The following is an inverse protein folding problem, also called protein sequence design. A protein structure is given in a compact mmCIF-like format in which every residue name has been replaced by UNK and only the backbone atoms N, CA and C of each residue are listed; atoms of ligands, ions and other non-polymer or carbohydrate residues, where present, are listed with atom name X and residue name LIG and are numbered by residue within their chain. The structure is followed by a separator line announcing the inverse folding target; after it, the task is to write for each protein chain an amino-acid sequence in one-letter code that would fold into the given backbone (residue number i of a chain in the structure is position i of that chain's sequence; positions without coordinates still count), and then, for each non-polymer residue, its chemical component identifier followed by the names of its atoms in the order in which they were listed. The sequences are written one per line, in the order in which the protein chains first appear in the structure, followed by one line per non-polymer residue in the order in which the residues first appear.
data_IF_786377299718
#
_entry.id   IF_786377299718
#
_cell.length_a   1.000
_cell.length_b   1.000
_cell.length_c   1.000
_cell.angle_alpha   90.00
_cell.angle_beta   90.00
_cell.angle_gamma   90.00
#
_symmetry.space_group_name_H-M   'P 1'
#
loop_
_entity.id
_entity.type
_entity.pdbx_description
1 polymer ?
#
# COMPACT_ATOMS: atom_id res chain seq x y z
N UNK A 1 4.90 2.20 31.64
CA UNK A 1 3.62 2.91 32.85
C UNK A 1 2.97 4.11 32.61
N UNK A 2 2.13 4.27 32.32
CA UNK A 2 1.15 5.35 31.38
C UNK A 2 0.78 6.11 32.50
N UNK A 3 1.75 7.70 32.59
CA UNK A 3 1.06 8.64 33.76
C UNK A 3 0.13 9.63 32.96
N UNK A 4 -0.65 9.45 33.75
CA UNK A 4 -1.71 10.52 33.52
C UNK A 4 -1.71 11.63 34.10
N UNK A 5 -1.77 12.98 33.86
CA UNK A 5 -1.87 14.22 34.20
C UNK A 5 -3.34 14.43 34.69
N UNK A 6 -3.41 15.68 35.57
CA UNK A 6 -4.94 15.91 36.05
C UNK A 6 -5.54 16.39 34.58
N UNK A 7 -5.27 17.08 33.87
CA UNK A 7 -5.95 17.47 32.47
C UNK A 7 -6.33 16.54 31.93
N UNK A 8 -5.43 15.00 31.32
CA UNK A 8 -6.14 14.23 30.45
C UNK A 8 -7.69 12.95 31.38
N UNK A 9 -7.32 13.30 32.44
CA UNK A 9 -8.38 12.60 33.45
C UNK A 9 -9.16 13.77 33.48
N UNK A 10 -9.45 14.56 33.39
CA UNK A 10 -10.20 15.79 33.16
C UNK A 10 -11.16 15.90 31.58
N UNK A 11 -10.14 15.33 30.69
CA UNK A 11 -10.43 15.13 29.60
C UNK A 11 -11.29 14.33 29.25
N UNK A 12 -10.90 13.02 29.98
CA UNK A 12 -11.51 11.81 29.60
C UNK A 12 -12.82 11.84 30.36
N UNK A 13 -12.79 12.77 31.70
CA UNK A 13 -14.49 12.60 32.56
C UNK A 13 -15.32 13.35 31.33
N UNK A 14 -14.78 14.77 30.75
CA UNK A 14 -15.75 15.49 30.02
C UNK A 14 -16.15 14.55 28.59
N UNK A 15 -15.44 13.60 28.31
CA UNK A 15 -15.83 13.01 27.37
C UNK A 15 -16.96 11.96 27.62
N UNK A 16 -16.43 11.07 29.15
CA UNK A 16 -17.74 10.18 29.34
C UNK A 16 -19.12 11.27 29.58
N UNK A 17 -18.90 12.26 30.50
CA UNK A 17 -20.01 12.97 30.33
C UNK A 17 -21.32 13.33 29.14
N UNK A 18 -20.18 13.25 28.07
CA UNK A 18 -20.81 13.69 26.79
C UNK A 18 -21.66 12.36 26.37
N UNK A 19 -20.94 11.28 26.29
CA UNK A 19 -21.21 9.90 26.17
C UNK A 19 -22.75 9.84 26.56
N UNK A 20 -22.70 9.89 28.21
CA UNK A 20 -23.90 9.81 29.35
C UNK A 20 -25.34 10.54 29.03
N UNK A 21 -25.26 11.94 28.70
CA UNK A 21 -26.37 12.81 28.08
C UNK A 21 -26.57 12.53 26.70
N UNK A 22 -25.81 11.97 25.95
CA UNK A 22 -25.97 11.46 24.42
C UNK A 22 -26.86 10.38 24.86
N UNK A 23 -26.49 8.88 25.47
CA UNK A 23 -27.27 8.05 25.72
C UNK A 23 -28.45 8.18 26.22
N UNK A 24 -28.80 9.70 27.40
CA UNK A 24 -29.69 9.93 27.41
C UNK A 24 -30.88 10.44 27.03
N UNK A 25 -30.59 10.96 25.70
CA UNK A 25 -31.42 11.28 24.49
C UNK A 25 -30.78 12.72 23.87
N UNK A 26 -29.62 13.03 24.68
CA UNK A 26 -29.64 14.73 24.16
C UNK A 26 -28.72 14.45 22.63
N UNK A 27 -28.83 15.10 21.97
CA UNK A 27 -28.37 15.09 20.27
C UNK A 27 -26.69 15.25 20.78
N UNK A 28 -25.87 14.80 19.74
CA UNK A 28 -24.35 15.35 19.87
C UNK A 28 -24.00 16.53 18.93
N UNK A 29 -24.73 16.36 17.84
CA UNK A 29 -24.81 17.68 17.29
C UNK A 29 -26.08 18.51 16.48
N UNK A 30 -25.76 19.45 16.48
CA UNK A 30 -27.65 20.47 15.71
C UNK A 30 -27.58 21.01 16.65
N UNK A 31 -29.28 21.24 16.94
CA UNK A 31 -29.83 22.52 18.12
C UNK A 31 -29.61 21.19 19.23
N UNK A 32 -29.18 21.96 19.96
CA UNK A 32 -28.83 21.34 21.67
C UNK A 32 -27.71 20.34 21.52
N UNK A 33 -27.05 20.33 20.85
CA UNK A 33 -26.37 19.03 20.96
C UNK A 33 -24.98 19.58 21.69
N UNK A 34 -24.28 18.35 21.75
CA UNK A 34 -23.25 18.53 23.10
C UNK A 34 -21.94 18.63 22.40
N UNK A 35 -21.59 18.46 20.96
CA UNK A 35 -20.52 19.02 20.16
C UNK A 35 -21.02 20.21 19.67
N UNK A 36 -19.53 20.83 19.52
CA UNK A 36 -19.62 22.27 18.79
C UNK A 36 -19.69 21.82 16.85
N UNK A 37 -19.18 20.76 16.44
CA UNK A 37 -19.25 20.76 15.28
C UNK A 37 -19.34 19.28 14.85
N UNK A 38 -19.50 19.26 13.51
CA UNK A 38 -19.30 17.62 13.08
C UNK A 38 -18.36 16.87 12.83
N UNK A 39 -17.20 17.87 12.64
CA UNK A 39 -15.43 17.00 12.71
C UNK A 39 -14.97 16.94 14.30
N UNK A 40 -15.42 17.36 15.06
CA UNK A 40 -14.69 16.81 16.24
C UNK A 40 -15.25 15.16 16.83
N UNK A 41 -14.07 14.53 17.42
CA UNK A 41 -14.32 13.29 17.96
C UNK A 41 -14.09 13.20 19.04
N UNK A 42 -15.24 13.73 19.95
CA UNK A 42 -15.69 14.05 21.36
C UNK A 42 -16.98 13.17 21.62
N UNK A 43 -16.73 12.94 23.23
CA UNK A 43 -17.50 11.51 23.29
C UNK A 43 -16.85 10.20 23.44
N UNK A 44 -17.87 9.10 23.46
CA UNK A 44 -17.49 7.83 23.28
C UNK A 44 -18.55 7.15 22.11
N UNK A 45 -17.94 6.30 20.96
CA UNK A 45 -18.82 6.30 20.19
C UNK A 45 -19.51 5.26 20.18
N UNK A 46 -20.63 5.16 19.84
CA UNK A 46 -22.00 3.81 20.58
C UNK A 46 -20.87 2.67 19.80
N UNK A 47 -21.83 1.68 20.25
CA UNK A 47 -21.31 0.21 20.20
C UNK A 47 -21.88 -0.24 19.36
N UNK A 48 -22.78 0.39 18.21
CA UNK A 48 -23.66 -0.34 17.39
C UNK A 48 -22.77 0.59 16.14
N UNK A 49 -22.10 1.56 16.05
CA UNK A 49 -21.30 2.21 15.17
C UNK A 49 -21.87 3.38 14.47
N UNK A 50 -23.25 3.63 15.10
CA UNK A 50 -24.13 5.22 14.48
C UNK A 50 -23.28 5.97 15.19
N UNK A 51 -23.67 7.27 14.82
CA UNK A 51 -22.60 8.13 15.24
C UNK A 51 -21.08 8.76 14.98
N UNK A 52 -20.59 7.65 14.10
CA UNK A 52 -19.14 7.81 13.77
C UNK A 52 -19.32 9.01 12.54
N UNK A 53 -20.09 9.22 11.83
CA UNK A 53 -20.23 10.43 11.16
C UNK A 53 -21.48 11.10 11.72
N UNK A 54 -21.38 12.35 12.46
CA UNK A 54 -22.20 12.91 12.92
C UNK A 54 -23.51 13.93 12.03
N UNK A 55 -23.53 13.76 10.73
CA UNK A 55 -23.65 14.28 10.12
C UNK A 55 -24.77 12.94 9.13
N UNK A 56 -24.36 11.90 9.27
CA UNK A 56 -24.66 10.69 8.64
C UNK A 56 -24.44 9.21 9.37
N UNK A 57 -25.30 9.12 10.14
CA UNK A 57 -24.72 8.43 11.55
C UNK A 57 -24.78 6.93 11.50
N UNK A 58 -24.96 6.64 10.05
CA UNK A 58 -24.61 4.72 10.23
C UNK A 58 -23.32 4.74 9.02
N UNK A 59 -22.84 5.93 8.43
CA UNK A 59 -21.75 5.77 7.77
C UNK A 59 -20.19 5.25 8.88
N UNK A 60 -19.84 4.19 8.03
CA UNK A 60 -18.41 3.30 9.03
C UNK A 60 -18.88 2.94 10.31
N UNK A 61 -20.53 2.67 10.11
CA UNK A 61 -21.00 1.32 10.82
C UNK A 61 -20.70 -0.07 10.38
N UNK A 62 -20.41 -0.88 11.61
CA UNK A 62 -20.37 -2.13 11.20
C UNK A 62 -21.36 -3.06 10.12
N UNK A 63 -21.68 -4.21 9.41
CA UNK A 63 -22.88 -4.36 8.29
C UNK A 63 -22.93 -3.34 7.31
N UNK A 64 -23.16 -1.99 6.98
CA UNK A 64 -23.06 -0.99 6.24
C UNK A 64 -21.98 -0.91 4.99
N UNK A 65 -23.06 -1.23 4.25
CA UNK A 65 -22.20 -0.88 2.64
C UNK A 65 -21.04 0.33 2.90
N UNK A 66 -19.97 0.33 2.37
CA UNK A 66 -18.85 1.25 2.26
C UNK A 66 -19.67 2.45 1.19
N UNK A 67 -20.24 3.67 1.51
CA UNK A 67 -20.96 4.70 0.70
C UNK A 67 -19.76 5.31 -0.35
N UNK A 68 -19.98 4.84 -1.72
CA UNK A 68 -19.28 5.24 -2.85
C UNK A 68 -19.94 7.44 -2.93
N UNK A 69 -18.81 7.69 -3.13
CA UNK A 69 -19.33 9.64 -3.33
C UNK A 69 -19.39 9.98 -4.84
N UNK A 70 -18.22 8.93 -5.22
CA UNK A 70 -17.89 9.37 -6.50
C UNK A 70 -17.73 8.13 -7.37
N UNK A 71 -19.23 8.24 -8.13
CA UNK A 71 -19.32 7.13 -8.91
C UNK A 71 -18.24 6.54 -9.88
N UNK A 72 -18.38 5.22 -10.41
CA UNK A 72 -17.19 4.78 -11.16
C UNK A 72 -17.03 5.52 -12.56
N UNK A 73 -15.89 5.60 -12.28
CA UNK A 73 -15.75 6.26 -13.94
C UNK A 73 -14.36 5.34 -15.26
N UNK A 74 -14.83 4.73 -15.71
CA UNK A 74 -14.17 4.01 -16.72
C UNK A 74 -13.72 4.85 -17.73
N UNK A 75 -12.31 5.08 -17.72
CA UNK A 75 -11.59 5.82 -18.81
C UNK A 75 -11.52 4.94 -20.34
N UNK A 76 -11.28 5.68 -21.28
CA UNK A 76 -10.99 5.29 -22.63
C UNK A 76 -9.40 5.64 -22.78
N UNK A 77 -8.81 3.69 -23.12
CA UNK A 77 -7.10 3.73 -22.99
C UNK A 77 -6.79 4.00 -24.80
N UNK A 78 -6.03 3.97 -24.97
CA UNK A 78 -5.31 4.34 -26.44
C UNK A 78 -4.69 3.26 -26.18
N UNK A 79 -4.39 2.15 -26.93
CA UNK A 79 -3.42 1.06 -26.99
C UNK A 79 -2.45 1.23 -28.08
N UNK A 80 -1.69 0.51 -28.37
CA UNK A 80 -0.85 0.24 -29.70
C UNK A 80 -1.40 -1.49 -29.65
N UNK A 81 -2.17 -1.35 -30.72
CA UNK A 81 -2.96 -2.97 -30.80
C UNK A 81 -1.78 -3.86 -32.22
N UNK A 82 -0.38 -2.71 -32.88
CA UNK A 82 0.38 -4.29 -33.10
C UNK A 82 1.52 -4.19 -32.40
N UNK A 83 1.67 -5.50 -32.03
CA UNK A 83 2.72 -6.15 -31.61
C UNK A 83 4.64 -5.45 -32.23
N UNK A 84 4.41 -5.42 -33.09
CA UNK A 84 5.50 -4.36 -34.29
C UNK A 84 6.18 -3.04 -33.40
N UNK A 85 7.70 -2.99 -33.34
CA UNK A 85 8.37 -1.81 -32.84
C UNK A 85 8.53 -1.03 -34.44
N UNK A 86 7.83 -0.91 -35.48
CA UNK A 86 7.78 -0.33 -36.77
C UNK A 86 6.99 0.15 -37.10
N UNK A 87 5.48 -0.19 -36.42
CA UNK A 87 3.81 0.68 -36.37
C UNK A 87 3.26 1.00 -35.41
N UNK A 88 3.05 1.84 -34.96
CA UNK A 88 2.08 3.04 -33.76
C UNK A 88 0.78 3.00 -34.47
N UNK A 89 0.13 2.01 -34.16
CA UNK A 89 -1.28 1.51 -33.95
C UNK A 89 -1.94 1.88 -32.64
N UNK A 90 -2.06 3.15 -32.71
CA UNK A 90 -3.07 3.60 -31.41
C UNK A 90 -4.50 3.28 -31.80
N UNK A 91 -5.05 2.27 -30.98
CA UNK A 91 -6.80 2.24 -31.18
C UNK A 91 -7.18 2.48 -29.54
N UNK A 92 -8.13 3.53 -29.58
CA UNK A 92 -9.19 3.42 -28.44
C UNK A 92 -9.71 2.41 -27.68
N UNK A 93 -9.11 1.69 -26.67
CA UNK A 93 -9.98 0.78 -25.97
C UNK A 93 -10.81 1.26 -24.99
N UNK A 94 -12.05 1.80 -24.80
CA UNK A 94 -12.90 1.70 -23.67
C UNK A 94 -13.30 0.22 -23.24
N UNK A 95 -12.94 0.33 -21.74
CA UNK A 95 -13.77 -0.81 -20.99
C UNK A 95 -14.93 -0.47 -21.17
N UNK A 96 -15.84 -1.14 -21.75
CA UNK A 96 -17.38 -1.35 -21.63
C UNK A 96 -17.80 -2.78 -20.65
N UNK A 97 -17.83 -2.64 -19.52
CA UNK A 97 -18.87 -3.69 -18.65
C UNK A 97 -19.65 -4.32 -19.53
N UNK A 98 -19.25 -6.18 -19.33
CA UNK A 98 -20.12 -6.76 -20.23
C UNK A 98 -19.63 -7.37 -21.47
N UNK A 99 -18.71 -6.71 -22.27
CA UNK A 99 -17.79 -6.87 -23.32
C UNK A 99 -16.72 -7.05 -22.88
N UNK A 100 -16.11 -8.50 -24.07
CA UNK A 100 -14.91 -9.13 -23.59
C UNK A 100 -14.22 -8.23 -24.68
N UNK A 101 -13.47 -7.33 -24.02
CA UNK A 101 -12.37 -6.43 -24.77
C UNK A 101 -10.60 -7.16 -24.72
N UNK A 102 -10.57 -8.37 -24.19
CA UNK A 102 -9.16 -9.53 -24.45
C UNK A 102 -8.76 -9.39 -25.31
N UNK A 103 -9.75 -9.72 -26.53
CA UNK A 103 -9.51 -10.01 -27.69
C UNK A 103 -10.29 -11.49 -27.65
N UNK A 104 -10.24 -11.46 -29.77
CA UNK A 104 -10.63 -13.09 -29.92
C UNK A 104 -10.27 -13.85 -29.41
N UNK A 105 -10.93 -15.28 -29.04
CA UNK A 105 -10.63 -16.28 -28.68
C UNK A 105 -8.62 -16.90 -29.31
N UNK A 106 -8.13 -16.97 -29.03
CA UNK A 106 -6.83 -17.70 -29.50
C UNK A 106 -6.83 -18.83 -29.49
N UNK A 107 -7.15 -19.50 -30.61
CA UNK A 107 -6.43 -21.32 -30.56
C UNK A 107 -4.87 -21.29 -30.90
N UNK A 108 -4.38 -21.95 -29.73
CA UNK A 108 -2.77 -22.42 -29.82
C UNK A 108 -2.87 -23.40 -30.52
N UNK A 109 -1.96 -24.13 -31.15
CA UNK A 109 -1.46 -24.93 -31.43
C UNK A 109 -0.64 -25.82 -30.51
N UNK A 110 -0.96 -26.75 -29.81
CA UNK A 110 -0.37 -27.67 -28.95
C UNK A 110 0.10 -29.23 -29.65
N UNK A 111 1.54 -30.04 -29.20
CA UNK A 111 2.14 -31.23 -29.35
C UNK A 111 0.84 -31.92 -29.12
N UNK A 112 -0.31 -31.92 -27.90
CA UNK A 112 -1.68 -32.27 -27.84
C UNK A 112 -2.83 -32.03 -28.85
N UNK A 113 -2.96 -30.94 -29.57
CA UNK A 113 -3.65 -30.65 -30.75
C UNK A 113 -4.33 -29.39 -29.95
N UNK A 114 -4.62 -28.34 -30.67
CA UNK A 114 -4.86 -27.15 -30.57
C UNK A 114 -5.80 -27.12 -29.56
N UNK A 115 -5.23 -25.92 -28.50
CA UNK A 115 -6.19 -25.51 -27.65
C UNK A 115 -6.10 -24.16 -27.38
N UNK A 116 -7.79 -24.12 -27.54
CA UNK A 116 -8.56 -23.14 -27.45
C UNK A 116 -8.41 -22.09 -26.49
N UNK A 117 -7.75 -20.85 -26.27
CA UNK A 117 -7.52 -19.48 -24.87
C UNK A 117 -8.82 -18.80 -25.64
N UNK A 118 -9.95 -18.39 -25.41
CA UNK A 118 -10.42 -17.33 -25.18
C UNK A 118 -11.76 -17.04 -23.76
N UNK A 119 -12.34 -16.18 -23.93
CA UNK A 119 -13.52 -16.32 -22.58
C UNK A 119 -12.41 -15.82 -21.10
N UNK A 120 -11.55 -15.11 -21.03
CA UNK A 120 -10.69 -15.44 -19.74
C UNK A 120 -11.10 -14.39 -19.33
N UNK A 121 -11.32 -13.11 -19.63
CA UNK A 121 -12.06 -11.48 -19.14
C UNK A 121 -13.37 -12.01 -19.21
N UNK A 122 -14.11 -11.96 -18.09
CA UNK A 122 -15.44 -11.99 -17.57
C UNK A 122 -15.85 -10.42 -17.68
N UNK A 123 -16.83 -10.09 -17.63
CA UNK A 123 -18.06 -8.77 -17.45
C UNK A 123 -17.42 -7.59 -16.36
N UNK A 124 -16.94 -8.49 -14.96
CA UNK A 124 -16.27 -8.02 -14.44
C UNK A 124 -14.60 -7.36 -14.06
N UNK A 125 -13.90 -8.17 -14.72
CA UNK A 125 -12.74 -8.31 -14.99
C UNK A 125 -12.00 -6.13 -15.66
N UNK A 126 -11.35 -5.88 -14.92
CA UNK A 126 -10.67 -4.39 -15.31
C UNK A 126 -9.68 -4.27 -15.72
N UNK A 127 -9.14 -3.29 -16.79
CA UNK A 127 -7.60 -3.19 -16.94
C UNK A 127 -6.93 -1.63 -16.47
N UNK A 128 -6.32 -1.92 -15.56
CA UNK A 128 -5.54 -0.28 -15.13
C UNK A 128 -4.28 0.18 -16.22
N UNK A 129 -4.20 0.69 -17.27
CA UNK A 129 -3.58 0.49 -18.00
C UNK A 129 -2.36 1.73 -17.72
N UNK A 130 -3.17 3.03 -16.90
CA UNK A 130 -1.69 3.69 -16.17
C UNK A 130 -1.28 3.29 -14.93
N UNK A 131 -0.32 2.89 -15.32
CA UNK A 131 0.68 2.62 -13.71
C UNK A 131 0.48 3.33 -13.12
N UNK A 132 0.05 3.85 -11.63
CA UNK A 132 0.20 4.49 -10.90
C UNK A 132 1.83 4.32 -10.81
N UNK A 133 2.15 5.45 -11.25
CA UNK A 133 4.09 5.12 -11.26
C UNK A 133 4.23 5.14 -9.64
N UNK A 134 4.20 4.53 -8.59
CA UNK A 134 4.61 4.06 -7.74
C UNK A 134 6.15 4.65 -7.52
N UNK A 135 6.06 5.77 -7.46
CA UNK A 135 7.52 6.83 -7.29
C UNK A 135 8.38 6.07 -5.59
N UNK A 136 9.49 5.32 -6.32
CA UNK A 136 10.67 4.87 -4.94
C UNK A 136 10.80 6.31 -5.11
N UNK A 137 10.81 7.31 -5.03
CA UNK A 137 11.39 8.37 -4.77
C UNK A 137 11.01 9.06 -3.00
N UNK A 138 9.73 8.31 -2.78
CA UNK A 138 9.87 8.76 -1.29
C UNK A 138 10.30 7.78 -0.43
N UNK A 139 10.79 6.16 -0.85
CA UNK A 139 11.94 5.61 -0.77
C UNK A 139 13.20 5.02 -0.85
N UNK A 140 13.52 5.87 -1.86
CA UNK A 140 15.30 5.90 -2.51
C UNK A 140 16.23 6.76 -1.41
N UNK A 141 16.21 6.75 0.04
CA UNK A 141 17.41 7.24 0.51
C UNK A 141 19.15 7.51 -0.96
N UNK A 142 18.78 6.34 -1.18
CA UNK A 142 20.00 6.71 -2.33
C UNK A 142 20.95 8.00 -2.68
N UNK A 143 22.06 7.78 -3.18
CA UNK A 143 22.63 9.15 -3.50
C UNK A 143 22.21 9.22 -5.02
N UNK A 144 21.12 8.44 -5.30
CA UNK A 144 20.61 8.81 -6.56
C UNK A 144 19.39 9.51 -6.77
N UNK A 145 19.23 10.01 -5.45
CA UNK A 145 17.90 10.92 -5.15
C UNK A 145 18.30 12.18 -4.27
N UNK A 146 18.02 13.33 -5.28
CA UNK A 146 18.64 14.83 -4.99
C UNK A 146 17.61 15.06 -3.57
N UNK A 147 16.36 14.69 -3.62
CA UNK A 147 15.92 14.91 -2.79
C UNK A 147 16.11 14.54 -0.77
N UNK A 148 16.64 13.39 -1.30
CA UNK A 148 17.38 12.81 -0.22
C UNK A 148 18.37 12.99 -0.03
N UNK A 149 19.44 13.60 -0.90
CA UNK A 149 20.53 14.82 -0.65
C UNK A 149 20.37 15.96 -0.19
N UNK A 150 19.30 16.28 -0.53
CA UNK A 150 18.49 17.91 -0.26
C UNK A 150 18.02 17.71 1.71
N UNK A 151 17.34 16.93 1.71
CA UNK A 151 16.94 16.58 3.32
C UNK A 151 18.02 16.21 4.19
N UNK A 152 19.21 15.48 4.00
CA UNK A 152 20.25 15.52 5.12
C UNK A 152 21.44 17.02 4.87
N UNK A 153 21.04 17.52 3.59
CA UNK A 153 21.63 19.14 3.81
C UNK A 153 21.22 19.87 4.59
N UNK A 154 19.58 20.02 4.54
CA UNK A 154 19.33 20.55 5.50
C UNK A 154 19.22 20.09 6.59
N UNK A 155 19.30 18.75 7.30
CA UNK A 155 19.43 18.72 8.70
C UNK A 155 21.24 18.82 8.79
N UNK A 156 21.89 19.30 7.71
CA UNK A 156 23.24 18.83 7.88
C UNK A 156 23.71 20.76 9.10
N UNK A 157 22.69 21.49 8.59
CA UNK A 157 22.60 22.39 9.07
C UNK A 157 22.72 23.98 7.68
N UNK A 158 22.95 23.19 6.13
CA UNK A 158 22.65 23.92 5.13
C UNK A 158 21.69 25.28 4.64
N UNK A 159 21.81 26.37 5.02
CA UNK A 159 20.92 27.32 5.24
C UNK A 159 20.41 27.83 3.96
N UNK A 160 21.39 27.77 2.65
CA UNK A 160 20.43 27.89 1.28
C UNK A 160 20.29 26.71 0.48
N UNK A 161 19.73 27.03 -0.45
CA UNK A 161 19.10 25.95 -0.94
C UNK A 161 20.18 25.12 -1.89
N UNK A 162 20.80 24.01 -0.82
CA UNK A 162 21.84 23.31 -1.22
C UNK A 162 21.86 22.34 -2.60
N UNK A 163 21.44 23.14 -3.73
CA UNK A 163 21.15 22.47 -5.07
C UNK A 163 22.33 22.82 -5.69
N UNK A 164 23.90 23.49 -5.52
CA UNK A 164 25.43 23.24 -5.94
C UNK A 164 25.94 22.31 -5.18
N UNK A 165 25.78 21.83 -3.88
CA UNK A 165 26.16 20.81 -3.25
C UNK A 165 25.96 19.87 -3.54
N UNK A 166 24.15 19.47 -3.49
CA UNK A 166 23.42 18.15 -4.55
C UNK A 166 24.10 18.06 -5.89
N UNK A 167 23.99 18.76 -6.77
CA UNK A 167 24.77 18.97 -7.85
C UNK A 167 26.25 18.24 -8.22
N UNK A 168 27.06 18.55 -7.10
CA UNK A 168 28.28 18.08 -6.69
C UNK A 168 28.58 16.46 -6.10
N UNK A 169 27.34 16.28 -5.43
CA UNK A 169 27.74 15.04 -5.10
C UNK A 169 27.07 13.96 -6.22
N UNK A 170 25.99 14.53 -6.82
CA UNK A 170 25.75 13.99 -7.90
C UNK A 170 26.20 13.56 -9.18
N UNK A 171 27.49 14.63 -9.37
CA UNK A 171 28.66 14.51 -10.38
C UNK A 171 29.75 13.55 -9.83
N UNK A 172 30.13 13.27 -8.26
CA UNK A 172 30.90 12.89 -7.68
C UNK A 172 30.44 11.29 -7.98
N UNK A 173 29.08 11.15 -7.43
CA UNK A 173 28.81 9.93 -7.74
C UNK A 173 28.21 9.17 -8.40
N UNK A 174 27.62 10.00 -9.62
CA UNK A 174 27.72 9.15 -11.00
C UNK A 174 28.97 7.80 -11.95
N UNK A 175 30.36 8.04 -11.66
CA UNK A 175 31.09 7.28 -12.05
C UNK A 175 31.07 5.81 -11.09
N UNK A 176 30.52 5.98 -9.65
CA UNK A 176 30.28 4.90 -8.82
C UNK A 176 29.35 4.19 -9.18
N UNK A 177 28.40 5.03 -9.26
CA UNK A 177 27.07 4.28 -8.95
C UNK A 177 26.64 2.85 -9.72
N UNK A 178 27.17 2.43 -10.48
CA UNK A 178 26.89 0.90 -10.68
C UNK A 178 27.56 0.21 -9.73
N UNK A 179 28.86 0.47 -9.39
CA UNK A 179 28.91 0.03 -8.18
C UNK A 179 27.88 -0.21 -7.11
N UNK A 180 27.86 1.33 -6.21
CA UNK A 180 26.50 1.09 -5.63
C UNK A 180 25.60 0.09 -5.89
N UNK A 181 24.97 0.36 -7.20
CA UNK A 181 23.71 -0.47 -7.50
C UNK A 181 24.06 -1.65 -7.60
N UNK A 182 25.33 -2.17 -8.25
CA UNK A 182 25.70 -3.87 -7.57
C UNK A 182 25.84 -4.09 -6.52
N UNK A 183 26.19 -3.28 -5.48
CA UNK A 183 26.18 -3.73 -3.87
C UNK A 183 25.11 -3.58 -3.77
N UNK A 184 23.48 -3.06 -3.57
CA UNK A 184 22.45 -2.78 -3.50
C UNK A 184 21.70 -4.54 -3.97
N UNK A 185 22.17 -4.88 -5.43
CA UNK A 185 21.85 -5.97 -5.65
C UNK A 185 22.25 -7.24 -5.28
N UNK A 186 23.13 -7.18 -4.70
CA UNK A 186 23.93 -8.01 -3.39
C UNK A 186 23.21 -8.21 -2.10
N UNK A 187 23.01 -7.26 -1.70
CA UNK A 187 22.28 -6.51 -0.51
C UNK A 187 20.95 -7.49 -0.42
N UNK A 188 20.32 -6.97 -1.27
CA UNK A 188 18.40 -8.08 -2.16
C UNK A 188 18.95 -9.13 -1.67
N UNK A 189 19.86 -9.96 -2.16
CA UNK A 189 19.78 -11.53 -2.35
C UNK A 189 19.71 -11.84 -1.44
N UNK A 190 20.97 -11.08 -0.61
CA UNK A 190 21.75 -11.69 1.06
C UNK A 190 20.46 -11.69 1.58
N UNK A 191 19.15 -10.26 1.95
CA UNK A 191 18.39 -10.81 2.96
C UNK A 191 17.33 -11.29 2.90
N UNK A 192 17.11 -11.65 1.46
CA UNK A 192 16.06 -12.84 0.51
C UNK A 192 16.84 -13.82 1.61
N UNK A 193 18.23 -14.52 1.57
CA UNK A 193 18.60 -15.61 1.54
C UNK A 193 18.47 -15.75 3.07
N UNK A 194 19.10 -14.73 3.98
CA UNK A 194 18.78 -14.78 5.22
C UNK A 194 17.78 -14.79 5.95
N UNK A 195 16.62 -14.20 5.15
CA UNK A 195 15.34 -14.74 5.62
C UNK A 195 14.96 -16.01 5.53
N UNK A 196 14.59 -16.55 4.76
CA UNK A 196 14.57 -17.87 4.15
C UNK A 196 15.68 -18.91 5.32
N UNK A 197 16.97 -18.31 5.31
CA UNK A 197 17.77 -19.19 6.67
C UNK A 197 17.13 -18.92 7.98
N UNK A 198 16.61 -17.66 8.57
CA UNK A 198 16.17 -17.56 9.90
C UNK A 198 14.90 -18.01 9.99
N UNK A 199 13.80 -18.09 8.53
CA UNK A 199 12.62 -18.67 8.88
C UNK A 199 12.31 -20.16 8.91
N UNK A 200 13.63 -21.05 8.65
CA UNK A 200 14.53 -22.43 8.82
C UNK A 200 15.89 -22.68 9.51
N UNK A 201 15.99 -22.41 10.95
CA UNK A 201 16.99 -23.01 10.97
C UNK A 201 18.47 -24.26 10.90
N UNK A 202 17.30 -24.86 11.03
CA UNK A 202 17.98 -26.52 11.06
C UNK A 202 17.83 -26.60 9.08
N UNK A 203 17.70 -26.06 8.40
CA UNK A 203 18.41 -26.35 6.59
C UNK A 203 19.83 -25.83 6.18
N UNK A 204 20.59 -26.69 6.56
CA UNK A 204 21.47 -26.66 6.06
C UNK A 204 21.81 -25.95 4.65
N UNK A 205 21.23 -26.19 3.92
CA UNK A 205 20.82 -25.27 2.55
C UNK A 205 20.82 -23.98 1.88
N UNK A 206 19.88 -23.86 3.42
CA UNK A 206 19.32 -22.19 3.46
C UNK A 206 20.51 -21.52 4.28
N UNK A 207 21.28 -21.93 4.86
CA UNK A 207 22.32 -21.84 5.74
C UNK A 207 23.04 -21.41 5.28
N UNK A 208 23.97 -22.54 4.47
CA UNK A 208 24.57 -22.35 2.99
C UNK A 208 24.34 -21.33 2.12
N UNK A 209 23.36 -20.76 1.61
CA UNK A 209 23.22 -20.01 0.94
C UNK A 209 23.00 -18.81 1.07
N UNK A 210 22.99 -18.37 2.43
CA UNK A 210 23.07 -17.23 3.31
C UNK A 210 24.22 -16.58 2.96
N UNK A 211 25.10 -17.74 3.69
CA UNK A 211 26.38 -17.60 3.97
C UNK A 211 27.31 -17.11 2.82
N UNK A 212 26.71 -17.64 1.69
CA UNK A 212 27.13 -17.53 -0.09
C UNK A 212 27.24 -16.08 -0.37
N UNK A 213 25.69 -15.74 -0.20
CA UNK A 213 25.26 -14.62 -0.42
C UNK A 213 25.88 -13.27 0.56
N UNK A 214 26.04 -13.43 1.43
CA UNK A 214 26.68 -12.24 2.48
C UNK A 214 28.54 -12.31 2.17
N UNK A 215 29.10 -13.33 1.41
CA UNK A 215 30.20 -13.42 1.02
C UNK A 215 30.77 -12.57 -0.24
N UNK A 216 29.24 -12.48 -1.02
CA UNK A 216 28.81 -11.75 -2.22
C UNK A 216 28.49 -10.14 -2.02
N UNK A 217 27.96 -9.88 -0.75
CA UNK A 217 27.95 -8.84 -0.35
C UNK A 217 29.28 -8.05 0.23
N UNK A 218 30.30 -8.74 0.61
CA UNK A 218 31.58 -8.30 1.26
C UNK A 218 32.58 -8.19 0.12
N UNK A 219 32.69 -8.91 -1.45
CA UNK A 219 33.25 -9.03 -2.33
C UNK A 219 32.95 -7.46 -2.84
N UNK A 220 31.17 -7.14 -3.34
CA UNK A 220 30.66 -6.34 -3.71
C UNK A 220 31.36 -5.06 -3.28
N UNK A 221 31.08 -4.56 -1.79
CA UNK A 221 31.39 -3.88 -0.85
C UNK A 221 33.06 -3.12 -1.35
N UNK A 222 34.18 -4.69 -0.74
CA UNK A 222 35.26 -4.03 -1.36
C UNK A 222 35.66 -3.77 -2.50
N UNK A 223 34.78 -4.19 -3.90
CA UNK A 223 35.16 -3.49 -5.02
C UNK A 223 34.61 -1.71 -4.83
N UNK A 224 33.49 -1.67 -4.14
CA UNK A 224 32.78 -0.14 -4.19
C UNK A 224 34.26 0.95 -3.48
N UNK A 225 34.42 0.04 -2.33
CA UNK A 225 35.37 0.51 -1.29
C UNK A 225 37.04 0.98 -2.47
N UNK A 226 37.44 0.04 -3.17
CA UNK A 226 38.89 0.39 -3.99
C UNK A 226 38.70 0.83 -5.27
N UNK A 227 37.48 1.66 -5.40
CA UNK A 227 37.23 2.51 -6.44
C UNK A 227 37.75 3.51 -6.30
N UNK A 228 38.60 4.45 -7.37
CA UNK A 228 39.10 5.67 -7.73
C UNK A 228 38.20 6.43 -6.84
N UNK A 229 36.82 6.44 -7.53
CA UNK A 229 35.83 7.43 -7.30
C UNK A 229 35.25 7.50 -6.04
N UNK A 230 35.20 5.86 -4.51
CA UNK A 230 34.60 6.53 -3.56
C UNK A 230 35.20 7.14 -2.68
N UNK A 231 36.61 6.79 -1.96
CA UNK A 231 37.27 8.40 -1.54
C UNK A 231 37.15 9.70 -1.79
N UNK A 232 37.24 9.91 -2.85
CA UNK A 232 36.90 11.80 -3.32
C UNK A 232 35.09 11.73 -2.41
N UNK A 233 34.02 10.45 -3.23
CA UNK A 233 32.71 10.46 -2.91
C UNK A 233 32.33 10.80 -1.31
N UNK A 234 32.94 9.88 -0.68
CA UNK A 234 33.19 10.05 0.71
C UNK A 234 33.02 11.09 1.67
N UNK A 235 34.54 11.36 1.20
CA UNK A 235 35.06 12.96 1.76
C UNK A 235 34.24 14.20 1.71
N UNK A 236 34.09 14.06 0.31
CA UNK A 236 32.69 15.24 0.41
C UNK A 236 31.25 15.10 0.61
N UNK A 237 30.83 13.82 1.18
CA UNK A 237 29.67 13.81 2.03
C UNK A 237 30.26 13.66 3.36
N UNK A 238 30.84 13.49 3.80
CA UNK A 238 31.55 13.70 5.29
C UNK A 238 31.38 15.53 5.20
N UNK A 239 32.42 16.21 4.40
CA UNK A 239 32.50 17.57 4.52
C UNK A 239 31.65 18.40 4.44
N UNK A 240 30.00 17.96 4.17
CA UNK A 240 28.31 18.56 4.12
C UNK A 240 28.00 17.75 5.04
N UNK A 241 28.30 17.12 6.08
CA UNK A 241 27.70 16.68 7.16
C UNK A 241 26.59 15.15 6.91
N UNK A 242 27.37 14.68 5.47
CA UNK A 242 26.00 13.36 5.12
C UNK A 242 26.65 12.61 5.90
N UNK A 243 26.26 11.53 6.05
CA UNK A 243 26.58 10.09 6.49
C UNK A 243 25.77 8.99 5.65
N UNK A 244 26.43 7.82 5.24
CA UNK A 244 26.01 6.99 4.95
C UNK A 244 25.68 5.47 5.61
N UNK A 245 24.66 4.79 5.58
CA UNK A 245 24.18 3.19 5.91
C UNK A 245 24.36 2.58 5.32
N UNK A 246 25.31 1.73 4.51
CA UNK A 246 25.81 1.04 3.29
C UNK A 246 25.35 2.07 2.25
N UNK A 247 24.42 1.75 1.49
CA UNK A 247 24.34 2.69 0.30
C UNK A 247 22.87 3.86 0.15
N UNK A 248 22.39 3.50 1.52
CA UNK A 248 21.48 4.96 2.11
C UNK A 248 22.01 6.22 2.54
N UNK A 249 21.73 7.06 2.38
CA UNK A 249 22.22 8.78 3.48
C UNK A 249 21.26 8.30 4.57
N UNK A 250 21.67 8.07 5.48
CA UNK A 250 21.58 8.54 7.04
C UNK A 250 20.18 9.38 7.18
N UNK A 251 19.15 9.02 6.70
CA UNK A 251 18.38 10.47 7.16
C UNK A 251 17.17 9.72 8.76
N UNK A 252 17.91 10.53 9.83
CA UNK A 252 17.34 10.11 11.09
C UNK A 252 15.86 10.14 11.31
N UNK A 253 15.19 9.18 11.68
CA UNK A 253 13.88 8.72 11.98
C UNK A 253 13.92 10.05 13.12
N UNK A 254 12.67 11.27 12.97
CA UNK A 254 12.50 12.49 14.20
C UNK A 254 11.39 12.73 14.11
N UNK A 255 10.89 12.77 14.97
CA UNK A 255 8.97 12.90 15.09
C UNK A 255 8.90 14.41 14.67
N UNK A 256 7.85 14.69 14.07
CA UNK A 256 7.49 15.62 13.32
C UNK A 256 7.57 17.22 14.44
N UNK A 257 7.58 17.10 15.55
CA UNK A 257 7.66 17.80 16.18
C UNK A 257 9.40 18.07 17.01
N UNK A 258 10.37 18.43 15.89
CA UNK A 258 11.80 18.40 16.10
C UNK A 258 12.02 16.93 16.98
N UNK A 259 11.47 15.98 16.98
CA UNK A 259 12.22 14.95 17.75
C UNK A 259 11.97 15.05 19.44
N UNK A 260 11.20 16.08 19.98
CA UNK A 260 10.97 15.94 21.38
C UNK A 260 9.83 14.65 21.61
N UNK A 261 9.35 14.50 20.81
CA UNK A 261 8.64 13.19 20.51
C UNK A 261 9.59 11.69 20.40
N UNK A 262 9.20 10.21 20.91
CA UNK A 262 10.34 9.35 20.80
C UNK A 262 9.64 9.10 18.81
N UNK A 263 10.72 9.01 18.34
CA UNK A 263 10.67 8.38 17.24
C UNK A 263 10.28 7.25 16.55
N UNK A 264 9.48 7.47 15.39
CA UNK A 264 9.07 5.65 15.18
C UNK A 264 9.47 4.51 14.86
N UNK A 265 9.42 3.29 15.97
CA UNK A 265 9.80 2.56 15.04
C UNK A 265 8.68 0.87 14.80
N UNK A 266 9.53 0.34 14.37
CA UNK A 266 8.56 -1.06 13.46
C UNK A 266 7.10 -1.29 14.61
N UNK A 267 7.85 -1.70 15.51
CA UNK A 267 6.72 -1.50 16.61
C UNK A 267 5.46 -0.76 16.53
N UNK A 268 5.60 0.49 15.73
CA UNK A 268 4.45 1.95 16.03
C UNK A 268 3.89 1.08 14.04
N UNK A 269 3.97 0.79 13.46
CA UNK A 269 3.77 0.16 12.30
C UNK A 269 2.99 -1.14 12.33
N UNK A 270 3.53 -2.00 13.16
CA UNK A 270 2.85 -3.34 13.39
C UNK A 270 2.01 -3.32 14.27
N UNK A 271 1.69 -1.99 15.15
CA UNK A 271 0.80 -2.07 15.77
C UNK A 271 -0.46 -1.09 15.14
N UNK A 272 -0.03 0.06 14.61
CA UNK A 272 -0.64 0.53 13.09
C UNK A 272 -1.67 -0.74 12.35
N UNK A 273 -1.10 -1.76 11.41
CA UNK A 273 -1.67 -3.09 11.29
C UNK A 273 -2.68 -3.47 12.08
N UNK A 274 -1.97 -4.06 13.32
CA UNK A 274 -3.14 -4.74 14.37
C UNK A 274 -4.17 -4.27 14.71
N UNK A 275 -4.22 -2.38 14.59
CA UNK A 275 -5.43 -1.42 14.92
C UNK A 275 -6.12 -1.37 13.59
N UNK A 276 -5.77 -1.13 12.40
CA UNK A 276 -6.45 -1.42 10.88
C UNK A 276 -7.15 -2.80 10.21
N UNK A 277 -6.89 -3.53 11.05
CA UNK A 277 -7.64 -5.11 11.19
C UNK A 277 -8.48 -4.54 12.06
N UNK A 278 -8.64 -4.09 12.92
CA UNK A 278 -9.54 -4.15 13.94
C UNK A 278 -10.90 -2.76 13.53
N UNK A 279 -10.52 -2.07 12.75
CA UNK A 279 -11.49 -1.34 12.21
C UNK A 279 -12.28 -1.74 11.23
N UNK A 280 -11.44 -2.55 9.83
CA UNK A 280 -12.00 -2.35 9.15
C UNK A 280 -11.17 -3.81 7.83
N UNK A 281 -12.57 -5.11 7.27
CA UNK A 281 -11.88 -5.45 6.72
C UNK A 281 -12.99 -6.30 5.35
N UNK A 282 -12.51 -5.92 4.28
CA UNK A 282 -13.14 -5.63 2.78
C UNK A 282 -13.36 -7.08 2.37
N UNK A 283 -14.34 -8.31 2.31
CA UNK A 283 -14.42 -9.21 1.12
C UNK A 283 -13.16 -8.97 -0.01
N UNK A 284 -12.88 -9.95 -0.65
CA UNK A 284 -12.13 -10.11 -1.88
C UNK A 284 -12.88 -11.24 -2.70
N UNK A 285 -13.07 -10.70 -3.68
CA UNK A 285 -13.42 -12.04 -4.93
C UNK A 285 -14.97 -12.16 -5.73
N UNK A 286 -15.20 -12.62 -6.09
CA UNK A 286 -16.57 -12.47 -6.84
C UNK A 286 -17.02 -11.64 -7.30
N UNK A 287 -15.78 -10.25 -7.84
CA UNK A 287 -16.34 -9.07 -8.50
C UNK A 287 -15.46 -9.23 -9.94
N UNK A 288 -14.92 -9.88 -10.99
CA UNK A 288 -13.66 -10.10 -11.15
C UNK A 288 -12.73 -9.71 -10.73
N UNK A 289 -11.57 -9.53 -11.66
CA UNK A 289 -9.55 -8.77 -11.56
C UNK A 289 -9.27 -7.63 -11.96
N UNK A 290 -8.83 -7.42 -11.66
CA UNK A 290 -7.58 -5.73 -11.56
C UNK A 290 -6.36 -6.45 -12.56
N UNK A 291 -5.98 -6.29 -13.72
CA UNK A 291 -4.94 -6.57 -14.38
C UNK A 291 -3.98 -5.20 -14.27
N UNK A 292 -2.81 -5.16 -13.90
CA UNK A 292 -1.79 -4.18 -13.91
C UNK A 292 -0.87 -4.35 -14.76
N UNK A 293 -0.81 -3.95 -16.07
CA UNK A 293 0.79 -4.78 -16.68
C UNK A 293 1.98 -3.57 -16.54
N UNK A 294 2.91 -4.68 -16.68
CA UNK A 294 4.51 -4.49 -15.94
C UNK A 294 4.88 -3.68 -17.39
N UNK A 295 5.45 -2.28 -17.12
CA UNK A 295 6.50 -1.46 -18.08
C UNK A 295 7.88 -2.39 -18.32
N UNK A 296 8.74 -1.87 -19.66
CA UNK A 296 9.82 -2.51 -19.93
C UNK A 296 10.65 -2.13 -18.65
N UNK A 297 11.02 -1.05 -18.08
CA UNK A 297 11.24 -0.79 -16.89
C UNK A 297 11.22 -1.33 -15.77
N UNK A 298 10.51 -1.90 -15.49
CA UNK A 298 9.98 -2.54 -14.33
C UNK A 298 10.62 -3.93 -13.89
N UNK A 299 11.36 -3.72 -12.40
CA UNK A 299 11.97 -4.82 -12.42
C UNK A 299 12.04 -6.18 -12.19
N UNK A 300 10.37 -6.00 -12.23
CA UNK A 300 9.22 -7.93 -12.57
C UNK A 300 9.40 -8.10 -14.10
N UNK A 301 9.25 -7.00 -15.15
CA UNK A 301 9.18 -7.18 -16.57
C UNK A 301 10.31 -8.02 -17.06
N UNK A 302 9.79 -8.92 -17.86
CA UNK A 302 10.84 -9.91 -18.87
C UNK A 302 10.75 -9.67 -19.80
N UNK A 303 11.20 -9.61 -20.58
CA UNK A 303 11.29 -9.19 -22.36
C UNK A 303 10.87 -10.55 -22.66
N UNK A 304 10.22 -10.35 -23.77
CA UNK A 304 9.11 -10.89 -25.16
C UNK A 304 7.92 -12.19 -23.38
N UNK A 305 8.35 -12.26 -21.98
CA UNK A 305 7.32 -12.67 -21.51
C UNK A 305 5.62 -12.55 -22.26
N UNK A 306 4.84 -13.35 -21.63
CA UNK A 306 3.50 -13.17 -21.77
C UNK A 306 2.56 -13.15 -20.32
N UNK A 307 3.37 -12.93 -19.46
CA UNK A 307 3.16 -12.68 -18.16
C UNK A 307 3.33 -11.26 -17.65
N UNK A 308 3.74 -10.25 -18.33
CA UNK A 308 3.82 -9.14 -17.54
C UNK A 308 2.85 -7.91 -17.40
N UNK A 309 2.03 -8.79 -16.06
CA UNK A 309 1.19 -8.54 -15.74
C UNK A 309 1.20 -9.02 -14.00
N UNK A 310 0.74 -8.14 -13.39
CA UNK A 310 0.35 -8.27 -11.69
C UNK A 310 -1.36 -8.48 -11.96
N UNK A 311 -2.12 -9.57 -11.31
CA UNK A 311 -3.47 -9.56 -11.12
C UNK A 311 -3.68 -9.41 -9.79
N UNK A 312 -5.25 -8.91 -9.37
CA UNK A 312 -5.98 -8.57 -8.20
C UNK A 312 -6.91 -9.04 -8.25
N UNK A 313 -7.49 -9.35 -7.22
CA UNK A 313 -9.02 -9.42 -7.25
C UNK A 313 -9.50 -8.75 -6.58
N UNK A 314 -10.81 -7.78 -7.06
CA UNK A 314 -11.85 -7.07 -6.67
C UNK A 314 -12.22 -7.11 -5.51
N UNK A 315 -12.67 -5.73 -5.03
CA UNK A 315 -13.60 -5.90 -3.47
C UNK A 315 -15.15 -6.72 -3.96
N UNK A 316 -15.41 -7.55 -2.80
CA UNK A 316 -16.57 -8.10 -3.17
C UNK A 316 -17.64 -7.63 -2.86
N UNK A 317 -18.45 -7.32 -4.16
CA UNK A 317 -19.94 -6.37 -4.22
C UNK A 317 -21.05 -7.09 -4.36
N UNK A 318 -22.22 -7.09 -4.50
CA UNK A 318 -23.47 -8.21 -4.41
C UNK A 318 -24.36 -7.57 -5.37
N UNK A 319 -25.21 -7.99 -5.98
CA UNK A 319 -26.28 -7.86 -6.78
C UNK A 319 -27.00 -6.80 -6.07
N UNK A 320 -27.68 -6.01 -6.52
CA UNK A 320 -29.19 -5.00 -6.23
C UNK A 320 -30.05 -5.40 -6.24
N UNK A 321 -31.20 -4.75 -6.10
CA UNK A 321 -32.94 -5.27 -6.26
C UNK A 321 -33.24 -6.09 -7.44
N UNK A 322 -32.16 -5.66 -8.32
CA UNK A 322 -32.76 -6.43 -9.56
C UNK A 322 -31.85 -7.86 -9.67
N UNK A 323 -30.92 -8.24 -9.09
CA UNK A 323 -29.89 -9.91 -8.91
C UNK A 323 -29.09 -9.92 -9.93
N UNK A 324 -28.62 -8.19 -10.55
CA UNK A 324 -28.29 -8.40 -11.95
C UNK A 324 -27.00 -7.69 -11.47
N UNK A 325 -25.71 -8.31 -11.16
CA UNK A 325 -24.31 -7.61 -11.07
C UNK A 325 -23.58 -7.07 -11.95
N UNK A 326 -23.61 -7.16 -13.25
CA UNK A 326 -22.80 -6.63 -14.45
C UNK A 326 -23.84 -6.02 -15.32
N UNK A 327 -23.37 -5.30 -15.65
CA UNK A 327 -24.05 -3.68 -16.91
C UNK A 327 -24.19 -4.33 -18.32
N UNK A 328 -25.37 -4.76 -18.26
CA UNK A 328 -25.38 -5.01 -20.01
C UNK A 328 -25.40 -3.97 -20.89
N UNK A 329 -24.66 -3.50 -21.66
CA UNK A 329 -24.56 -2.39 -22.65
C UNK A 329 -24.88 -2.55 -23.38
N UNK A 330 -26.17 -3.81 -24.19
CA UNK A 330 -27.34 -3.62 -24.80
C UNK A 330 -28.14 -3.10 -24.20
N UNK A 331 -28.80 -2.98 -23.10
CA UNK A 331 -29.80 -2.33 -22.41
C UNK A 331 -29.61 -1.23 -21.78
N UNK A 332 -30.90 -0.42 -22.07
CA UNK A 332 -30.60 1.35 -21.89
C UNK A 332 -30.47 1.67 -20.36
N UNK A 333 -30.52 0.76 -19.36
CA UNK A 333 -30.34 0.91 -17.96
C UNK A 333 -29.29 -0.04 -17.62
N UNK A 334 -28.14 0.92 -16.48
CA UNK A 334 -27.14 0.22 -16.00
C UNK A 334 -27.47 -0.93 -15.20
N UNK A 335 -27.13 -2.08 -15.15
CA UNK A 335 -28.03 -2.78 -13.79
C UNK A 335 -26.91 -2.80 -12.85
N UNK A 336 -25.59 -2.63 -13.07
CA UNK A 336 -24.41 -2.25 -12.02
C UNK A 336 -24.78 -1.24 -11.15
N UNK A 337 -25.22 -0.33 -11.52
CA UNK A 337 -25.75 1.20 -11.17
C UNK A 337 -26.41 0.61 -9.25
N UNK A 338 -26.82 -0.58 -9.38
CA UNK A 338 -27.39 -1.02 -8.40
C UNK A 338 -27.16 -1.28 -6.78
N UNK A 339 -25.76 -2.28 -7.40
CA UNK A 339 -24.67 -3.25 -6.90
C UNK A 339 -24.48 -2.38 -5.42
N UNK A 340 -25.18 -3.73 -4.55
CA UNK A 340 -24.45 -3.25 -2.97
C UNK A 340 -22.47 -3.38 -2.61
N UNK A 341 -22.49 -2.03 -2.22
CA UNK A 341 -20.87 -1.99 -1.88
C UNK A 341 -20.38 -3.00 -1.47
N UNK A 342 -19.16 -2.78 -1.07
CA UNK A 342 -18.44 -3.63 -0.18
C UNK A 342 -18.90 -3.79 1.40
N UNK A 343 -18.72 -4.24 1.81
CA UNK A 343 -19.30 -4.40 3.57
C UNK A 343 -18.02 -4.54 4.19
N UNK A 344 -17.84 -3.67 5.23
CA UNK A 344 -16.79 -4.12 6.20
C UNK A 344 -17.13 -5.29 6.95
N UNK A 345 -16.29 -6.47 7.44
CA UNK A 345 -16.66 -7.41 7.81
C UNK A 345 -16.17 -7.70 9.10
N UNK A 346 -15.43 -6.27 9.71
CA UNK A 346 -15.59 -6.20 11.15
C UNK A 346 -16.29 -4.85 11.55
N UNK A 347 -16.35 -5.54 13.39
CA UNK A 347 -16.56 -4.52 13.68
C UNK A 347 -15.57 -2.69 13.70
N UNK A 348 -16.64 -1.49 13.59
CA UNK A 348 -16.24 -0.60 13.27
C UNK A 348 -15.37 0.29 14.18
N UNK A 349 -15.41 -0.74 15.58
CA UNK A 349 -15.09 0.06 17.25
C UNK A 349 -13.64 -0.44 17.32
N UNK A 350 -12.87 0.28 17.67
CA UNK A 350 -11.97 0.07 18.87
C UNK A 350 -12.01 -0.76 20.33
N UNK A 351 -12.92 -2.05 19.91
CA UNK A 351 -13.28 -3.03 20.69
C UNK A 351 -12.36 -4.30 20.49
N UNK A 352 -11.25 -4.25 20.32
CA UNK A 352 -10.00 -5.78 20.11
C UNK A 352 -11.09 -7.02 19.43
N UNK A 353 -12.12 -6.46 18.52
CA UNK A 353 -12.86 -7.55 17.34
C UNK A 353 -11.24 -8.42 16.99
N UNK A 354 -9.98 -7.89 16.59
CA UNK A 354 -8.95 -8.42 16.01
C UNK A 354 -8.06 -9.47 17.08
N UNK A 355 -8.61 -9.28 18.55
CA UNK A 355 -8.25 -10.38 19.20
C UNK A 355 -9.45 -11.55 19.13
N UNK A 356 -11.00 -10.86 19.28
CA UNK A 356 -12.03 -11.44 19.93
C UNK A 356 -12.97 -11.80 18.35
N UNK A 357 -12.51 -11.60 17.85
CA UNK A 357 -13.38 -11.81 16.20
C UNK A 357 -14.72 -10.70 16.44
N UNK A 358 -15.14 -10.53 15.02
CA UNK A 358 -16.64 -9.46 14.86
C UNK A 358 -17.66 -10.71 14.63
N UNK A 359 -17.87 -12.05 14.99
CA UNK A 359 -18.69 -12.92 14.54
C UNK A 359 -18.82 -14.05 15.75
N UNK A 360 -20.19 -14.08 16.49
CA UNK A 360 -19.86 -15.10 17.12
C UNK A 360 -19.96 -16.53 17.13
N UNK A 361 -19.83 -16.99 16.40
CA UNK A 361 -19.33 -18.33 15.48
C UNK A 361 -17.99 -18.44 15.19
N UNK A 362 -17.15 -17.61 15.52
CA UNK A 362 -15.67 -17.43 15.10
C UNK A 362 -15.65 -17.37 16.30
N UNK A 363 -15.81 -16.83 17.73
CA UNK A 363 -15.66 -16.85 19.07
C UNK A 363 -15.48 -18.17 20.19
N UNK A 364 -16.48 -18.80 19.18
CA UNK A 364 -16.36 -20.30 19.34
C UNK A 364 -15.28 -21.14 19.11
N UNK A 365 -14.49 -20.51 18.66
CA UNK A 365 -13.54 -21.26 17.89
C UNK A 365 -12.23 -20.85 18.81
N UNK A 366 -12.17 -19.71 18.92
CA UNK A 366 -10.67 -19.00 19.96
C UNK A 366 -11.03 -19.23 21.41
N UNK A 367 -11.95 -19.41 22.00
CA UNK A 367 -12.20 -19.93 23.33
C UNK A 367 -11.64 -20.83 23.52
N UNK A 368 -10.91 -21.08 25.12
CA UNK A 368 -10.33 -22.36 25.44
C UNK A 368 -11.67 -22.66 26.66
N UNK A 369 -12.65 -24.04 26.33
CA UNK A 369 -13.94 -24.37 26.92
C UNK A 369 -13.09 -25.06 28.24
N UNK A 370 -13.53 -24.51 29.35
CA UNK A 370 -13.13 -25.83 30.57
C UNK A 370 -14.15 -25.84 31.13
N UNK A 371 -14.65 -27.15 31.49
CA UNK A 371 -16.00 -28.18 31.77
C UNK A 371 -16.31 -27.82 33.25
#
# INVERSE_FOLDING_TARGET
MVKYIKSDLQFILEQIKIAEAHAAGQPLYGPGGLIPTYNLSWGLRTVDGSYNNLLNPNWGSSDEPFPERLGTDFRTLFIDADPRPDVVNIQPMTYIPGVDNDGPTMTIPTPGGPVTIGDRAGPGDVIDPQVRIISNLIVDQTLSNPSAILTALERAGVDDPGMLITASIANAYQPVKALFDALSATQRVYANAAAAAAASPNNAALQQAAAEALANVEAARATLEGSEGYAPLVTLLADNGIELDGINIVITNTAPDEGLSAPFNSWFTLFGQFFDHGLDLVGKGGSGTVMIPLMPDDPLYVEGSTTNFMVLTRATVGPGPDGIMVDNPSTAVDESADNTRPVNTTTAFVDQNQTYTSHASHQVFLREYAM
#
